data_IF_439948312867
#
_entry.id   IF_439948312867
#
_cell.length_a   1.000
_cell.length_b   1.000
_cell.length_c   1.000
_cell.angle_alpha   90.00
_cell.angle_beta   90.00
_cell.angle_gamma   90.00
#
_symmetry.space_group_name_H-M   'P 1'
#
loop_
_entity.id
_entity.type
_entity.pdbx_description
1 polymer ?
#
# COMPACT_ATOMS: atom_id res chain seq x y z
N UNK A 1 -18.84 -4.86 -10.01
CA UNK A 1 -17.78 -4.77 -10.32
C UNK A 1 -16.90 -4.35 -10.60
N UNK A 2 -15.93 -3.70 -10.80
CA UNK A 2 -14.68 -3.24 -12.06
C UNK A 2 -13.42 -3.53 -11.03
N UNK A 3 -12.38 -4.15 -12.16
CA UNK A 3 -10.87 -4.22 -11.63
C UNK A 3 -10.50 -2.87 -11.76
N UNK A 4 -9.73 -2.57 -10.69
CA UNK A 4 -8.61 -1.47 -11.18
C UNK A 4 -7.00 -2.05 -11.94
N UNK A 5 -6.66 -1.38 -12.04
CA UNK A 5 -5.35 -1.56 -12.67
C UNK A 5 -4.21 -1.86 -11.40
N UNK A 6 -4.34 -2.32 -10.36
CA UNK A 6 -3.88 -2.60 -9.29
C UNK A 6 -3.54 -4.44 -9.19
N UNK A 7 -2.94 -4.74 -9.47
CA UNK A 7 -2.15 -5.72 -9.88
C UNK A 7 -0.82 -6.34 -9.01
N UNK A 8 -0.96 -7.44 -8.36
CA UNK A 8 0.70 -7.80 -7.88
C UNK A 8 0.63 -10.03 -7.76
N UNK A 9 1.71 -10.26 -8.96
CA UNK A 9 1.91 -11.85 -8.57
C UNK A 9 1.77 -12.23 -10.30
N UNK A 10 1.41 -13.68 -10.35
CA UNK A 10 1.53 -14.51 -11.25
C UNK A 10 0.31 -13.76 -12.05
N UNK A 11 1.03 -13.02 -13.65
CA UNK A 11 0.48 -12.67 -14.72
C UNK A 11 -0.55 -14.07 -15.68
N UNK A 12 0.21 -15.52 -15.65
CA UNK A 12 -0.75 -16.51 -15.46
C UNK A 12 -1.26 -17.40 -15.06
N UNK A 13 -1.69 -16.61 -13.40
CA UNK A 13 -2.52 -17.38 -12.94
C UNK A 13 -4.05 -17.29 -13.58
N UNK A 14 -4.12 -19.03 -13.34
CA UNK A 14 -5.51 -19.29 -13.65
C UNK A 14 -6.88 -18.51 -13.30
N UNK A 15 -8.11 -18.78 -13.67
CA UNK A 15 -9.44 -18.10 -12.28
C UNK A 15 -9.22 -17.98 -11.20
N UNK A 16 -9.09 -16.78 -10.74
CA UNK A 16 -9.32 -16.52 -9.32
C UNK A 16 -10.51 -16.76 -9.03
N UNK A 17 -11.07 -16.88 -7.60
CA UNK A 17 -11.92 -17.05 -6.93
C UNK A 17 -11.91 -16.37 -5.60
N UNK A 18 -13.59 -15.62 -5.71
CA UNK A 18 -14.21 -14.26 -4.41
C UNK A 18 -14.87 -15.41 -3.69
N UNK A 19 -15.35 -15.09 -2.70
CA UNK A 19 -16.89 -15.42 -2.14
C UNK A 19 -17.07 -14.25 -1.32
N UNK A 20 -18.32 -13.95 -1.37
CA UNK A 20 -19.15 -13.25 -0.72
C UNK A 20 -19.82 -13.53 0.26
N UNK A 21 -19.69 -12.44 1.36
CA UNK A 21 -19.84 -13.19 2.77
C UNK A 21 -20.44 -11.63 3.41
N UNK A 22 -21.92 -12.03 3.91
CA UNK A 22 -22.79 -10.80 4.50
C UNK A 22 -22.00 -10.85 6.18
N UNK A 23 -22.02 -9.35 6.15
CA UNK A 23 -21.34 -9.12 7.71
C UNK A 23 -22.55 -9.28 8.34
N UNK A 24 -22.55 -9.73 9.63
CA UNK A 24 -23.31 -10.55 10.87
C UNK A 24 -23.49 -9.09 12.34
N UNK A 25 -22.09 -8.01 11.98
CA UNK A 25 -21.94 -6.45 12.75
C UNK A 25 -21.60 -5.82 11.85
N UNK A 26 -22.52 -4.52 12.49
CA UNK A 26 -21.70 -3.10 11.86
C UNK A 26 -20.42 -2.93 11.67
N UNK A 27 -20.08 -2.02 10.89
CA UNK A 27 -18.71 -1.38 10.79
C UNK A 27 -18.38 -0.26 12.15
N UNK A 28 -17.68 -0.68 12.58
CA UNK A 28 -16.93 0.63 14.16
C UNK A 28 -16.00 1.33 13.50
N UNK A 29 -16.16 2.88 13.66
CA UNK A 29 -14.86 2.88 13.49
C UNK A 29 -13.95 3.30 14.61
N UNK A 30 -12.88 3.35 14.27
CA UNK A 30 -12.41 3.42 15.46
C UNK A 30 -11.28 4.16 15.56
N UNK A 31 -11.69 5.65 16.56
CA UNK A 31 -10.91 6.91 16.28
C UNK A 31 -11.33 7.67 15.14
N UNK A 32 -12.78 7.56 14.61
CA UNK A 32 -13.20 7.57 13.01
C UNK A 32 -12.35 7.36 12.08
N UNK A 33 -11.59 6.32 11.99
CA UNK A 33 -11.17 5.40 10.95
C UNK A 33 -11.48 3.88 10.95
N UNK A 34 -11.03 3.14 9.50
CA UNK A 34 -10.87 2.13 9.19
C UNK A 34 -9.73 1.50 9.23
N UNK A 35 -8.94 0.79 9.88
CA UNK A 35 -7.65 0.37 9.10
C UNK A 35 -7.36 -1.03 8.87
N UNK A 36 -6.42 -1.30 8.29
CA UNK A 36 -6.36 -2.40 7.16
C UNK A 36 -6.08 -3.48 7.94
N UNK A 37 -5.98 -3.25 9.61
CA UNK A 37 -5.95 -4.57 10.57
C UNK A 37 -7.23 -4.36 11.23
N UNK A 38 -8.31 -3.30 10.84
CA UNK A 38 -9.51 -3.52 11.25
C UNK A 38 -10.48 -4.80 11.01
N UNK A 39 -11.14 -5.40 11.73
CA UNK A 39 -11.92 -6.81 11.86
C UNK A 39 -13.43 -6.59 11.83
N UNK A 40 -14.24 -7.09 10.99
CA UNK A 40 -15.47 -7.20 11.04
C UNK A 40 -16.28 -8.50 10.80
N UNK A 41 -16.88 -9.14 12.52
CA UNK A 41 -17.12 -10.51 11.84
C UNK A 41 -18.23 -10.64 10.85
N UNK A 42 -18.30 -11.94 9.72
CA UNK A 42 -19.55 -11.92 8.64
C UNK A 42 -19.32 -13.60 8.88
N UNK A 43 -20.80 -13.95 7.96
CA UNK A 43 -21.31 -15.46 8.38
C UNK A 43 -20.35 -16.30 7.46
N UNK A 44 -20.13 -17.17 8.11
CA UNK A 44 -18.85 -18.41 7.12
C UNK A 44 -19.47 -18.87 5.98
N UNK A 45 -20.74 -19.00 6.20
CA UNK A 45 -21.37 -19.14 5.08
C UNK A 45 -21.68 -17.93 3.52
N UNK A 46 -20.79 -18.26 2.27
CA UNK A 46 -20.67 -17.22 1.48
C UNK A 46 -22.38 -17.07 0.81
N UNK A 47 -22.58 -15.97 0.53
CA UNK A 47 -24.20 -15.81 0.06
C UNK A 47 -23.56 -15.88 -1.60
N UNK A 48 -22.35 -15.82 -1.95
CA UNK A 48 -22.34 -16.27 -3.28
C UNK A 48 -20.24 -15.88 -3.56
N UNK A 49 -20.69 -16.76 -5.00
CA UNK A 49 -18.85 -16.94 -5.24
C UNK A 49 -18.69 -16.23 -7.03
N UNK A 50 -17.88 -15.84 -6.94
CA UNK A 50 -17.63 -16.13 -8.37
C UNK A 50 -16.23 -15.98 -8.78
N UNK A 51 -15.71 -16.09 -10.17
CA UNK A 51 -14.20 -16.54 -10.48
C UNK A 51 -14.05 -15.72 -11.81
N UNK A 52 -12.97 -15.22 -12.08
CA UNK A 52 -12.67 -14.42 -13.00
C UNK A 52 -11.08 -14.66 -13.45
N UNK A 53 -10.86 -14.31 -14.50
CA UNK A 53 -9.31 -14.42 -14.86
C UNK A 53 -8.97 -12.54 -14.92
N UNK A 54 -7.85 -12.86 -13.86
CA UNK A 54 -7.33 -11.25 -14.25
C UNK A 54 -6.44 -11.04 -15.32
N UNK A 55 -6.60 -9.32 -15.78
CA UNK A 55 -6.50 -9.25 -17.11
C UNK A 55 -5.45 -7.83 -16.75
N UNK A 56 -4.30 -8.28 -16.49
CA UNK A 56 -3.57 -6.98 -15.86
C UNK A 56 -2.65 -5.98 -16.80
N UNK A 57 -3.20 -4.60 -16.53
CA UNK A 57 -2.82 -3.42 -17.06
C UNK A 57 -4.06 -3.01 -18.20
N UNK A 58 -5.44 -4.17 -18.20
CA UNK A 58 -6.74 -3.82 -18.40
C UNK A 58 -7.84 -2.66 -17.30
N UNK A 59 -8.04 -1.73 -17.26
CA UNK A 59 -8.74 -1.24 -16.14
C UNK A 59 -10.01 -1.21 -16.47
N UNK A 60 -11.16 -1.16 -15.61
CA UNK A 60 -12.55 -1.12 -15.65
C UNK A 60 -13.16 -2.55 -16.37
N UNK A 61 -12.28 -3.23 -16.09
CA UNK A 61 -12.58 -4.99 -16.74
C UNK A 61 -14.15 -4.94 -15.83
N UNK A 62 -15.02 -5.27 -16.10
CA UNK A 62 -16.82 -5.34 -15.38
C UNK A 62 -17.02 -6.61 -15.04
N UNK A 63 -17.25 -7.09 -14.07
CA UNK A 63 -17.14 -8.41 -13.19
C UNK A 63 -18.76 -8.79 -12.72
N UNK A 64 -19.67 -9.11 -13.14
CA UNK A 64 -20.98 -9.33 -12.77
C UNK A 64 -21.32 -10.47 -13.00
N UNK A 65 -21.78 -11.06 -11.66
CA UNK A 65 -22.29 -12.01 -10.71
C UNK A 65 -23.77 -11.67 -10.32
N UNK A 66 -24.75 -13.46 -9.88
CA UNK A 66 -25.48 -13.07 -9.56
C UNK A 66 -25.46 -13.58 -7.97
N UNK A 67 -26.43 -12.73 -7.37
CA UNK A 67 -26.91 -12.86 -6.15
C UNK A 67 -28.01 -13.56 -5.78
N UNK A 68 -28.44 -14.43 -4.30
CA UNK A 68 -29.51 -15.26 -4.11
C UNK A 68 -30.70 -14.47 -4.75
N UNK A 69 -31.45 -15.13 -5.24
CA UNK A 69 -33.01 -14.70 -5.70
C UNK A 69 -34.09 -13.97 -4.32
N UNK A 70 -33.75 -15.35 -3.33
CA UNK A 70 -34.46 -15.14 -1.79
C UNK A 70 -33.78 -13.71 -1.47
N UNK A 71 -32.72 -12.90 -1.43
CA UNK A 71 -32.32 -11.57 -1.12
C UNK A 71 -33.04 -10.37 -1.47
N UNK A 72 -33.14 -10.94 -2.94
CA UNK A 72 -34.08 -9.95 -3.76
C UNK A 72 -35.31 -9.89 -3.56
N UNK A 73 -36.10 -11.30 -2.97
CA UNK A 73 -37.33 -11.30 -2.69
C UNK A 73 -37.33 -10.54 -1.27
N UNK A 74 -37.05 -11.01 -0.41
CA UNK A 74 -36.73 -10.21 1.35
C UNK A 74 -36.29 -8.94 0.79
N UNK A 75 -35.80 -8.00 0.31
CA UNK A 75 -35.86 -6.58 -0.08
C UNK A 75 -37.07 -5.94 -0.66
N UNK A 76 -37.84 -7.04 -1.88
CA UNK A 76 -38.38 -6.63 -2.84
C UNK A 76 -39.73 -6.47 -1.40
N UNK A 77 -40.00 -7.43 -0.82
CA UNK A 77 -41.08 -7.58 0.05
C UNK A 77 -41.04 -6.41 1.34
N UNK A 78 -39.84 -6.18 1.83
CA UNK A 78 -39.62 -4.88 2.82
C UNK A 78 -40.04 -3.57 1.92
N UNK A 79 -39.77 -3.22 0.92
CA UNK A 79 -40.60 -2.06 -0.10
C UNK A 79 -41.75 -1.97 -0.10
N UNK A 80 -42.13 -3.05 -0.58
CA UNK A 80 -43.67 -3.26 -0.55
C UNK A 80 -44.64 -3.16 0.34
N UNK A 81 -43.84 -3.34 1.54
CA UNK A 81 -44.36 -3.64 3.27
C UNK A 81 -43.88 -1.86 3.88
N UNK A 82 -43.02 -1.33 3.17
CA UNK A 82 -43.08 -0.15 3.22
C UNK A 82 -42.49 0.03 4.87
N UNK A 83 -41.25 -0.82 4.78
CA UNK A 83 -40.67 -1.37 6.26
C UNK A 83 -39.99 -0.35 6.82
N UNK A 84 -40.02 -0.13 7.87
CA UNK A 84 -39.18 0.99 8.76
C UNK A 84 -37.30 0.58 8.10
N UNK A 85 -36.63 -0.45 8.00
CA UNK A 85 -35.53 -0.80 7.36
C UNK A 85 -35.35 0.08 6.19
N UNK A 86 -36.43 -0.11 4.92
CA UNK A 86 -35.73 0.62 3.71
C UNK A 86 -36.65 2.24 3.60
N UNK A 87 -36.61 2.43 4.20
CA UNK A 87 -36.98 3.80 4.78
C UNK A 87 -36.01 4.94 4.47
N UNK A 88 -34.81 4.91 5.02
CA UNK A 88 -33.64 5.51 4.49
C UNK A 88 -32.00 4.89 4.54
N UNK A 89 -30.87 5.26 4.02
CA UNK A 89 -29.87 4.56 3.99
C UNK A 89 -29.21 4.26 5.30
N UNK A 90 -29.59 5.01 6.31
CA UNK A 90 -28.81 4.77 7.32
C UNK A 90 -29.95 3.09 7.98
N UNK A 91 -30.66 3.19 8.36
CA UNK A 91 -31.57 2.04 8.30
C UNK A 91 -31.23 0.92 7.13
N UNK A 92 -31.51 0.73 6.05
CA UNK A 92 -31.38 -0.17 5.19
C UNK A 92 -29.77 -0.36 5.62
N UNK A 93 -28.52 0.33 6.07
CA UNK A 93 -27.08 0.05 6.76
C UNK A 93 -27.29 -0.88 8.30
N UNK A 94 -28.35 -0.59 8.81
CA UNK A 94 -28.46 -1.12 10.16
C UNK A 94 -29.01 -2.32 10.03
N UNK A 95 -30.02 -2.73 8.85
CA UNK A 95 -30.66 -3.71 8.84
C UNK A 95 -29.61 -4.96 7.90
N UNK A 96 -29.18 -4.67 6.35
CA UNK A 96 -27.93 -5.11 5.91
C UNK A 96 -26.48 -4.74 6.22
N UNK A 97 -25.98 -5.09 6.91
CA UNK A 97 -25.00 -4.69 7.31
C UNK A 97 -23.34 -4.47 6.40
N UNK A 98 -23.73 -5.00 5.54
CA UNK A 98 -22.49 -5.19 4.56
C UNK A 98 -22.23 -6.33 3.95
N UNK A 99 -21.40 -6.33 3.33
CA UNK A 99 -20.60 -7.16 2.33
C UNK A 99 -19.09 -7.32 2.73
N UNK A 100 -18.31 -8.80 2.71
CA UNK A 100 -16.72 -8.89 3.11
C UNK A 100 -16.78 -9.63 1.41
N UNK A 101 -15.91 -9.36 0.87
CA UNK A 101 -15.28 -9.88 -0.08
C UNK A 101 -14.01 -10.73 0.01
N UNK A 102 -13.98 -12.27 -0.17
CA UNK A 102 -12.88 -12.79 0.78
C UNK A 102 -12.40 -13.60 -0.69
N UNK A 103 -11.01 -13.82 -0.41
CA UNK A 103 -10.18 -14.49 -2.01
C UNK A 103 -10.13 -15.67 -1.32
N UNK A 104 -10.37 -16.65 -2.42
CA UNK A 104 -9.88 -18.35 -2.32
C UNK A 104 -8.32 -18.22 -1.24
N UNK A 105 -8.27 -19.05 -0.29
CA UNK A 105 -6.56 -19.38 0.09
C UNK A 105 -5.82 -19.81 -1.01
N UNK A 106 -6.18 -20.33 -1.88
CA UNK A 106 -5.42 -20.66 -3.20
C UNK A 106 -4.44 -20.07 -3.97
N UNK A 107 -5.49 -18.74 -3.92
CA UNK A 107 -5.02 -17.53 -4.99
C UNK A 107 -3.26 -17.14 -4.65
N UNK A 108 -3.36 -16.92 -5.67
CA UNK A 108 -1.38 -16.62 -6.32
C UNK A 108 -0.98 -15.28 -6.63
N UNK A 109 -1.96 -13.90 -6.64
CA UNK A 109 -2.20 -13.26 -6.77
C UNK A 109 -3.02 -12.18 -6.01
N UNK A 110 -2.85 -10.71 -6.49
CA UNK A 110 -3.33 -9.79 -5.17
C UNK A 110 -4.32 -8.39 -6.74
N UNK A 111 -5.42 -8.65 -6.88
CA UNK A 111 -6.16 -8.25 -7.44
C UNK A 111 -6.80 -6.91 -6.91
N UNK A 112 -6.82 -5.56 -7.42
CA UNK A 112 -7.26 -4.39 -6.88
C UNK A 112 -8.95 -4.40 -7.64
N UNK A 113 -9.84 -3.84 -6.56
CA UNK A 113 -11.06 -3.35 -7.00
C UNK A 113 -11.35 -1.94 -6.96
N UNK A 114 -12.27 -1.07 -7.63
CA UNK A 114 -12.43 0.29 -7.78
C UNK A 114 -13.96 0.17 -6.71
N UNK A 115 -13.95 0.88 -5.72
CA UNK A 115 -15.08 0.57 -4.93
C UNK A 115 -15.72 2.13 -4.71
N UNK A 116 -16.36 2.76 -5.44
CA UNK A 116 -16.93 3.88 -5.40
C UNK A 116 -18.50 3.75 -5.84
N UNK A 117 -19.18 4.30 -6.26
CA UNK A 117 -20.68 4.47 -7.06
C UNK A 117 -21.07 4.30 -8.21
N UNK A 118 -20.04 4.39 -8.76
CA UNK A 118 -20.16 3.62 -9.99
C UNK A 118 -19.63 2.42 -10.65
N UNK A 119 -18.63 2.44 -9.68
CA UNK A 119 -17.76 0.69 -10.01
C UNK A 119 -18.37 -0.85 -9.06
N UNK A 120 -18.84 -0.25 -8.67
CA UNK A 120 -19.49 -1.28 -7.04
C UNK A 120 -20.84 -0.88 -7.33
N UNK A 121 -21.65 -1.88 -7.47
CA UNK A 121 -23.56 -1.86 -6.72
C UNK A 121 -24.09 -3.13 -6.89
N UNK A 122 -25.21 -3.04 -6.15
CA UNK A 122 -26.26 -4.01 -6.31
C UNK A 122 -26.99 -3.59 -7.19
N UNK A 123 -27.73 -4.37 -8.17
CA UNK A 123 -28.77 -4.26 -9.09
C UNK A 123 -29.97 -4.87 -8.47
N UNK A 124 -31.35 -4.91 -7.72
CA UNK A 124 -32.29 -5.05 -8.29
C UNK A 124 -33.24 -5.60 -9.16
N UNK A 125 -33.45 -6.00 -10.22
CA UNK A 125 -34.51 -6.44 -11.43
C UNK A 125 -35.66 -6.67 -11.24
N UNK A 126 -36.97 -5.76 -11.14
CA UNK A 126 -38.10 -5.96 -10.89
C UNK A 126 -39.54 -5.85 -11.84
N UNK A 127 -40.33 -6.22 -11.42
CA UNK A 127 -41.23 -6.22 -12.51
C UNK A 127 -42.56 -5.56 -11.71
N UNK A 128 -43.19 -4.05 -12.13
CA UNK A 128 -44.91 -3.68 -11.74
C UNK A 128 -45.19 -3.84 -12.75
N UNK A 129 -46.28 -5.07 -12.04
CA UNK A 129 -46.88 -5.33 -13.15
C UNK A 129 -48.64 -4.50 -13.12
N UNK A 130 -48.78 -3.53 -13.47
CA UNK A 130 -50.31 -2.85 -13.88
C UNK A 130 -51.01 -3.06 -14.92
N UNK A 131 -51.89 -2.38 -15.91
CA UNK A 131 -52.04 -2.45 -17.24
C UNK A 131 -51.24 -3.54 -18.07
N UNK A 132 -49.97 -2.65 -18.30
CA UNK A 132 -48.69 -3.55 -18.84
C UNK A 132 -47.56 -3.28 -17.86
N UNK A 133 -46.78 -4.49 -18.48
CA UNK A 133 -45.90 -4.80 -17.74
C UNK A 133 -44.58 -3.65 -17.57
N UNK A 134 -44.02 -2.98 -16.39
CA UNK A 134 -42.61 -2.43 -16.78
C UNK A 134 -41.60 -2.92 -15.73
N UNK A 135 -40.44 -2.95 -16.45
CA UNK A 135 -38.98 -3.18 -15.88
C UNK A 135 -38.28 -1.91 -14.62
N UNK A 136 -38.17 -2.49 -13.33
CA UNK A 136 -37.85 -1.39 -12.99
C UNK A 136 -36.35 -2.01 -12.17
N UNK A 137 -35.94 -0.60 -11.94
CA UNK A 137 -34.21 -0.98 -11.46
C UNK A 137 -33.93 -0.37 -10.34
N UNK A 138 -33.96 -1.33 -9.17
CA UNK A 138 -33.07 -1.00 -7.80
C UNK A 138 -31.72 -0.42 -7.26
N UNK A 139 -30.86 0.57 -7.29
CA UNK A 139 -29.51 0.17 -7.19
C UNK A 139 -29.16 0.62 -5.85
N UNK A 140 -28.12 -0.28 -5.07
CA UNK A 140 -27.50 0.00 -3.92
C UNK A 140 -26.21 0.24 -4.09
N UNK A 141 -25.61 1.34 -3.42
CA UNK A 141 -24.14 1.88 -3.60
C UNK A 141 -23.61 1.79 -2.45
N UNK A 142 -22.07 1.50 -2.70
CA UNK A 142 -21.49 1.41 -1.34
C UNK A 142 -21.73 2.69 -0.37
N UNK A 143 -21.58 2.55 0.85
CA UNK A 143 -20.92 3.73 1.54
C UNK A 143 -19.47 4.34 1.46
N UNK A 144 -19.24 5.36 1.13
CA UNK A 144 -17.96 6.42 0.97
C UNK A 144 -17.29 6.64 2.42
N UNK A 145 -18.03 6.15 3.51
CA UNK A 145 -16.93 5.92 4.94
C UNK A 145 -16.93 5.07 4.88
N UNK A 146 -17.97 4.24 5.35
CA UNK A 146 -17.58 2.74 5.98
C UNK A 146 -16.85 1.56 4.52
N UNK A 147 -15.97 1.52 4.31
CA UNK A 147 -15.20 0.65 3.60
C UNK A 147 -13.73 0.26 4.19
N UNK A 148 -12.93 -0.77 4.12
CA UNK A 148 -11.84 -0.58 4.13
C UNK A 148 -11.18 -2.07 3.75
N UNK A 149 -10.08 -2.56 3.06
CA UNK A 149 -9.47 -3.74 2.72
C UNK A 149 -8.66 -4.22 3.96
N UNK A 150 -8.53 -4.87 4.65
CA UNK A 150 -8.20 -5.82 5.67
C UNK A 150 -6.72 -6.38 5.10
N UNK A 151 -5.63 -6.03 5.35
CA UNK A 151 -4.53 -6.93 4.75
C UNK A 151 -3.94 -7.77 6.24
N UNK A 152 -3.89 -9.15 5.91
CA UNK A 152 -2.99 -10.06 6.28
C UNK A 152 -1.41 -10.73 5.75
N UNK A 153 -0.55 -10.47 6.55
CA UNK A 153 0.47 -11.12 6.13
C UNK A 153 1.09 -11.45 7.08
N UNK A 154 1.73 -13.03 6.48
CA UNK A 154 2.67 -14.05 6.86
C UNK A 154 4.09 -13.59 7.02
N UNK A 155 4.89 -13.41 7.41
CA UNK A 155 6.29 -13.75 7.48
C UNK A 155 7.05 -15.06 8.12
N UNK A 156 6.12 -15.94 8.78
CA UNK A 156 6.91 -16.82 8.82
C UNK A 156 7.79 -17.83 7.96
N UNK A 157 8.95 -17.93 8.29
CA UNK A 157 10.02 -18.79 7.18
C UNK A 157 10.17 -17.65 6.37
N UNK A 158 10.55 -16.58 6.28
CA UNK A 158 10.92 -15.53 5.58
C UNK A 158 11.75 -14.85 6.20
N UNK A 159 12.84 -14.65 5.96
CA UNK A 159 13.71 -13.48 6.42
C UNK A 159 13.20 -12.24 7.53
N UNK A 160 12.44 -11.73 7.25
CA UNK A 160 11.56 -10.65 8.37
C UNK A 160 10.71 -11.56 9.20
N UNK A 161 10.56 -12.53 9.50
CA UNK A 161 10.15 -13.17 10.72
C UNK A 161 10.26 -12.81 11.47
N UNK A 162 11.61 -12.44 12.26
CA UNK A 162 12.22 -11.93 13.37
C UNK A 162 11.28 -10.04 13.66
N UNK A 163 10.93 -9.36 11.90
CA UNK A 163 10.31 -8.06 12.87
C UNK A 163 8.88 -8.37 13.11
N UNK A 164 8.97 -7.73 13.96
CA UNK A 164 7.28 -7.88 14.53
C UNK A 164 6.57 -5.79 14.33
N UNK A 165 5.37 -6.13 14.85
CA UNK A 165 4.54 -4.81 14.23
C UNK A 165 5.00 -4.48 15.39
N UNK A 166 4.48 -2.50 15.45
CA UNK A 166 4.59 -1.50 16.37
C UNK A 166 6.28 -0.90 15.84
N UNK A 167 6.34 0.59 16.52
CA UNK A 167 7.60 1.66 16.23
C UNK A 167 8.88 1.23 15.90
N UNK A 168 8.95 0.33 17.46
CA UNK A 168 10.60 0.39 17.45
C UNK A 168 11.06 -1.07 17.04
N UNK A 169 10.74 -1.38 16.42
CA UNK A 169 10.86 -2.84 15.73
C UNK A 169 11.76 -2.38 13.88
N UNK A 170 13.05 -2.47 14.29
CA UNK A 170 14.23 -2.59 12.94
C UNK A 170 14.78 -3.49 13.44
N UNK A 171 15.28 -4.35 11.82
CA UNK A 171 15.86 -5.63 11.85
C UNK A 171 17.16 -5.02 10.86
N UNK A 172 17.69 -4.85 11.13
CA UNK A 172 19.15 -4.86 10.51
C UNK A 172 19.53 -5.68 9.49
N UNK A 173 20.02 -4.87 8.31
CA UNK A 173 20.58 -5.63 6.94
C UNK A 173 20.78 -6.97 7.31
N UNK A 174 21.95 -6.93 7.77
CA UNK A 174 23.02 -8.33 8.53
C UNK A 174 22.15 -9.32 8.50
N UNK A 175 21.20 -9.79 9.54
CA UNK A 175 20.04 -10.44 9.25
C UNK A 175 19.56 -11.03 8.32
N UNK A 176 18.90 -10.21 7.68
CA UNK A 176 18.76 -10.40 6.08
C UNK A 176 18.77 -10.43 4.78
N UNK A 177 19.93 -11.37 4.48
CA UNK A 177 21.13 -11.51 3.92
C UNK A 177 21.63 -9.79 3.61
N UNK A 178 22.11 -8.89 4.13
CA UNK A 178 22.08 -7.70 3.35
C UNK A 178 21.05 -6.91 2.68
N UNK A 179 19.97 -7.22 2.43
CA UNK A 179 18.88 -6.81 2.28
C UNK A 179 18.10 -5.67 2.93
N UNK A 180 17.17 -4.75 2.18
CA UNK A 180 16.29 -3.91 3.05
C UNK A 180 15.09 -4.01 2.21
N UNK A 181 13.85 -4.21 2.68
CA UNK A 181 12.24 -4.05 2.51
C UNK A 181 11.31 -3.48 2.54
N UNK A 182 10.78 -2.69 1.71
CA UNK A 182 9.90 -1.33 1.50
C UNK A 182 8.80 -1.94 0.48
N UNK A 183 7.66 -2.54 1.13
CA UNK A 183 5.99 -2.63 0.95
C UNK A 183 4.83 -1.59 1.06
N UNK A 184 4.54 -1.36 0.62
CA UNK A 184 2.84 -0.43 0.67
C UNK A 184 2.09 -1.52 1.15
N UNK A 185 1.15 -0.97 2.09
CA UNK A 185 -0.45 -1.55 2.75
C UNK A 185 0.20 -2.12 3.83
N UNK A 186 1.49 -2.85 3.97
CA UNK A 186 2.16 -3.90 4.67
C UNK A 186 2.89 -3.32 6.40
N UNK A 187 2.81 -2.16 5.72
CA UNK A 187 3.65 -1.31 7.04
C UNK A 187 5.16 -1.57 6.34
N UNK A 188 5.68 -1.72 5.89
CA UNK A 188 7.14 -2.21 5.59
C UNK A 188 7.79 -0.88 5.14
N UNK A 189 8.98 -0.11 5.49
CA UNK A 189 9.67 1.21 5.08
C UNK A 189 10.96 0.89 5.57
N UNK A 190 11.99 1.20 4.51
CA UNK A 190 13.48 1.38 5.22
C UNK A 190 13.53 2.26 5.97
N UNK A 191 14.73 1.98 6.94
CA UNK A 191 15.54 3.33 7.85
C UNK A 191 16.82 2.81 7.05
N UNK A 192 17.38 4.20 6.81
CA UNK A 192 18.76 4.63 6.37
C UNK A 192 19.22 5.34 7.92
N UNK A 193 20.84 4.83 8.33
CA UNK A 193 21.31 6.05 9.22
C UNK A 193 22.60 5.93 8.74
N UNK A 194 23.14 6.91 9.34
CA UNK A 194 24.56 7.53 9.19
C UNK A 194 25.35 7.38 9.89
N UNK A 195 25.90 6.10 10.85
CA UNK A 195 26.59 6.47 11.92
C UNK A 195 27.79 7.52 11.75
N UNK A 196 28.68 6.97 11.09
CA UNK A 196 29.84 7.27 10.59
C UNK A 196 30.40 9.00 10.14
N UNK A 197 28.95 9.64 10.34
CA UNK A 197 28.90 10.67 9.64
C UNK A 197 29.76 12.12 10.34
N UNK A 198 29.76 11.62 11.67
CA UNK A 198 30.54 12.81 12.72
C UNK A 198 32.50 12.32 11.95
N UNK A 199 32.35 11.69 11.88
CA UNK A 199 33.91 11.27 11.97
C UNK A 199 34.57 11.97 10.74
N UNK A 200 33.50 13.00 9.89
CA UNK A 200 34.14 13.86 8.62
C UNK A 200 34.78 14.96 9.35
N UNK A 201 34.46 15.16 10.73
CA UNK A 201 35.08 16.53 12.07
C UNK A 201 36.10 16.53 11.96
N UNK A 202 37.16 15.46 12.16
CA UNK A 202 37.89 15.12 12.93
C UNK A 202 39.10 15.20 10.98
N UNK A 203 38.86 15.35 9.89
CA UNK A 203 39.50 15.23 8.87
C UNK A 203 40.04 16.92 9.09
N UNK A 204 39.57 17.78 9.72
CA UNK A 204 40.30 19.41 10.01
C UNK A 204 39.57 20.57 10.56
N UNK A 205 40.30 21.47 10.61
CA UNK A 205 39.03 22.14 11.80
C UNK A 205 38.07 23.06 11.34
N UNK A 206 37.62 22.84 10.00
CA UNK A 206 36.28 22.85 9.47
C UNK A 206 35.94 22.37 8.04
N UNK A 207 34.82 21.05 8.32
CA UNK A 207 34.39 20.71 7.26
C UNK A 207 32.97 20.99 6.41
N UNK A 208 32.92 21.31 5.75
CA UNK A 208 31.96 21.55 4.64
C UNK A 208 31.46 20.73 3.47
N UNK A 209 30.04 19.77 3.65
CA UNK A 209 29.51 18.94 2.43
C UNK A 209 29.22 20.01 1.46
N UNK A 210 29.46 19.61 0.17
CA UNK A 210 29.27 20.49 -0.69
C UNK A 210 28.02 19.69 -1.99
N UNK A 211 28.13 18.84 -1.99
CA UNK A 211 27.07 17.24 -2.19
C UNK A 211 26.91 16.19 -1.84
N UNK A 212 25.92 15.71 -1.55
CA UNK A 212 25.08 14.26 -1.05
C UNK A 212 24.28 13.47 -2.28
N UNK A 213 25.21 12.77 -2.61
CA UNK A 213 24.05 11.83 -3.52
C UNK A 213 23.72 10.10 -3.32
N UNK A 214 22.94 10.14 -2.74
CA UNK A 214 22.33 8.64 -2.13
C UNK A 214 21.91 7.78 -3.51
N UNK A 215 22.18 6.90 -3.75
CA UNK A 215 21.27 6.02 -5.11
C UNK A 215 21.22 4.42 -4.45
N UNK A 216 20.04 4.29 -4.59
CA UNK A 216 19.42 2.74 -3.58
C UNK A 216 19.53 1.97 -5.59
N UNK A 217 20.06 1.00 -5.51
CA UNK A 217 20.23 -0.59 -6.52
C UNK A 217 18.59 -1.68 -6.08
N UNK A 218 17.84 -1.66 -6.89
CA UNK A 218 16.78 -2.75 -6.35
C UNK A 218 17.62 -3.86 -6.68
N UNK A 219 17.63 -5.27 -6.15
CA UNK A 219 18.31 -6.46 -5.87
C UNK A 219 18.16 -7.06 -7.27
N UNK A 220 18.80 -7.38 -8.00
CA UNK A 220 18.36 -8.53 -8.94
C UNK A 220 17.70 -9.85 -8.69
N UNK A 221 16.90 -9.82 -9.64
CA UNK A 221 15.51 -10.93 -9.81
C UNK A 221 14.65 -10.85 -8.45
N UNK A 222 14.49 -9.56 -7.73
CA UNK A 222 13.62 -9.56 -6.85
C UNK A 222 11.84 -8.38 -7.57
N UNK A 223 12.35 -8.09 -8.81
CA UNK A 223 11.03 -7.07 -9.62
C UNK A 223 11.31 -7.47 -11.35
N UNK A 224 10.18 -7.40 -11.69
CA UNK A 224 9.61 -7.74 -12.71
C UNK A 224 8.49 -7.36 -13.59
N UNK A 225 8.28 -8.10 -14.26
CA UNK A 225 6.50 -7.71 -14.46
C UNK A 225 5.55 -7.80 -14.05
N UNK A 226 5.72 -9.56 -12.93
CA UNK A 226 5.04 -9.54 -11.86
C UNK A 226 5.09 -9.13 -10.26
N UNK A 227 6.25 -8.12 -10.23
CA UNK A 227 6.63 -7.35 -9.06
C UNK A 227 7.23 -6.27 -9.61
N UNK A 228 6.66 -4.88 -10.30
CA UNK A 228 6.95 -4.08 -11.25
C UNK A 228 7.55 -3.42 -10.13
N UNK A 229 8.29 -2.52 -9.94
CA UNK A 229 8.91 -1.46 -8.93
C UNK A 229 8.16 -0.16 -8.78
N UNK A 230 8.22 0.31 -8.02
CA UNK A 230 7.38 1.72 -8.00
C UNK A 230 7.83 2.54 -8.61
N UNK A 231 7.48 3.98 -9.29
CA UNK A 231 7.91 5.08 -9.99
C UNK A 231 8.50 6.03 -9.30
N UNK A 232 8.70 6.05 -8.63
CA UNK A 232 8.78 7.11 -7.51
C UNK A 232 8.82 6.83 -5.78
N UNK A 233 9.67 6.87 -5.24
CA UNK A 233 9.88 6.90 -3.83
C UNK A 233 10.32 7.93 -2.60
N UNK A 234 9.85 8.41 -1.70
CA UNK A 234 10.28 9.54 -1.09
C UNK A 234 10.89 9.16 0.34
N UNK A 235 11.94 10.22 1.18
CA UNK A 235 12.71 9.93 1.50
C UNK A 235 12.52 11.26 2.88
N UNK A 236 11.85 10.91 4.54
CA UNK A 236 11.33 11.31 5.40
C UNK A 236 12.70 11.39 6.67
N UNK A 237 13.04 12.62 7.04
CA UNK A 237 13.42 12.54 8.22
C UNK A 237 12.54 11.80 9.47
N UNK A 238 13.22 11.31 10.88
CA UNK A 238 12.91 10.28 11.52
C UNK A 238 13.54 10.91 12.54
N UNK A 239 13.45 11.42 14.25
CA UNK A 239 14.03 11.38 15.23
C UNK A 239 14.30 10.01 15.34
N UNK A 240 14.92 10.03 16.98
CA UNK A 240 15.62 8.53 17.70
C UNK A 240 14.57 7.93 17.57
N UNK A 241 13.35 8.18 17.78
CA UNK A 241 12.53 7.19 18.15
C UNK A 241 11.64 6.73 16.90
N UNK A 242 12.32 6.98 15.76
CA UNK A 242 11.55 6.16 14.29
C UNK A 242 10.18 7.51 14.41
N UNK A 243 9.91 8.73 14.93
CA UNK A 243 8.82 8.71 14.33
C UNK A 243 9.46 10.13 12.95
N UNK A 244 8.29 9.79 12.32
CA UNK A 244 8.32 10.57 11.22
C UNK A 244 8.02 11.86 11.63
N UNK A 245 8.92 12.74 10.70
CA UNK A 245 8.65 14.42 10.94
C UNK A 245 8.70 14.74 9.30
N UNK A 246 9.63 14.99 8.83
CA UNK A 246 9.70 16.10 8.02
C UNK A 246 10.02 15.60 6.18
N UNK A 247 9.45 15.82 4.98
CA UNK A 247 10.25 15.17 3.98
C UNK A 247 11.69 15.86 3.77
N UNK A 248 12.22 14.98 2.92
CA UNK A 248 13.70 16.28 1.89
C UNK A 248 12.89 16.83 1.18
N UNK A 249 13.76 17.96 1.47
CA UNK A 249 13.70 19.16 -0.06
C UNK A 249 15.28 19.07 -0.46
N UNK A 250 14.73 20.41 -1.30
CA UNK A 250 16.26 20.75 -1.79
C UNK A 250 17.16 21.78 -0.95
N UNK A 251 17.77 21.96 -1.22
CA UNK A 251 19.10 23.28 -0.59
C UNK A 251 17.92 24.61 0.11
N UNK A 252 16.97 24.68 -0.81
CA UNK A 252 15.92 26.13 -0.96
C UNK A 252 15.02 25.55 0.36
N UNK A 253 14.65 24.81 0.35
CA UNK A 253 13.76 24.17 1.06
C UNK A 253 12.20 24.43 0.03
N UNK A 254 12.07 24.58 -1.36
CA UNK A 254 10.96 24.84 -2.12
C UNK A 254 10.77 23.59 -2.84
N UNK A 255 11.05 22.59 -3.03
CA UNK A 255 10.78 20.77 -3.62
C UNK A 255 11.13 19.97 -3.17
N UNK A 256 10.24 19.14 -2.72
CA UNK A 256 10.28 17.68 -1.89
C UNK A 256 11.26 16.81 -3.02
N UNK A 257 12.38 15.96 -2.55
CA UNK A 257 13.23 15.50 -3.30
C UNK A 257 12.93 14.08 -3.13
N UNK A 258 12.31 13.70 -4.60
CA UNK A 258 11.35 12.82 -5.16
C UNK A 258 12.56 11.84 -5.43
N UNK A 259 12.84 10.59 -5.29
CA UNK A 259 13.56 9.62 -5.83
C UNK A 259 12.45 9.01 -6.60
N UNK A 260 12.74 9.40 -7.96
CA UNK A 260 12.53 8.77 -9.73
C UNK A 260 13.20 7.46 -9.61
N UNK A 261 12.49 6.65 -10.48
CA UNK A 261 13.05 5.22 -11.02
C UNK A 261 13.87 5.49 -12.07
N UNK A 262 15.32 5.34 -12.66
CA UNK A 262 15.86 5.69 -13.49
C UNK A 262 16.24 4.38 -13.79
N UNK A 263 15.57 4.53 -15.06
CA UNK A 263 15.69 2.66 -15.80
C UNK A 263 16.32 2.60 -17.17
N UNK A 264 17.23 1.56 -17.04
CA UNK A 264 18.70 1.30 -18.26
C UNK A 264 17.56 0.14 -18.81
N UNK A 265 17.23 0.36 -19.86
CA UNK A 265 16.80 -1.05 -20.96
C UNK A 265 17.34 -1.63 -21.58
N UNK A 266 18.46 -1.19 -21.58
CA UNK A 266 19.61 -2.01 -22.51
C UNK A 266 20.29 -2.56 -21.24
N UNK A 267 20.32 -2.57 -20.10
CA UNK A 267 20.95 -2.68 -18.52
C UNK A 267 20.13 -3.12 -17.69
N UNK A 268 19.27 -3.69 -17.61
CA UNK A 268 17.98 -3.68 -16.47
C UNK A 268 18.89 -3.52 -15.18
N UNK A 269 20.11 -4.24 -14.56
CA UNK A 269 20.79 -4.07 -13.55
C UNK A 269 21.16 -2.38 -13.17
N UNK A 270 21.66 -1.72 -14.24
CA UNK A 270 21.86 -0.30 -13.55
C UNK A 270 20.66 0.91 -13.23
N UNK A 271 19.16 0.04 -13.30
CA UNK A 271 18.35 0.54 -12.56
C UNK A 271 18.21 0.80 -11.21
N UNK A 272 18.00 2.36 -10.60
CA UNK A 272 18.50 2.96 -9.50
C UNK A 272 17.34 4.00 -9.40
N UNK A 273 17.06 4.40 -7.78
CA UNK A 273 16.57 5.92 -7.64
C UNK A 273 17.58 6.76 -7.29
N UNK A 274 17.56 7.96 -7.59
CA UNK A 274 18.68 8.87 -6.92
C UNK A 274 17.94 9.46 -5.90
N UNK A 275 18.89 10.06 -4.62
CA UNK A 275 18.47 11.40 -3.78
C UNK A 275 19.37 12.42 -4.00
N UNK A 276 19.10 13.62 -3.67
CA UNK A 276 19.69 14.47 -3.03
C UNK A 276 19.65 15.06 -1.27
N UNK A 277 20.90 14.28 -1.12
CA UNK A 277 20.62 14.24 0.70
C UNK A 277 21.74 15.63 1.21
N UNK A 278 21.63 16.26 0.20
CA UNK A 278 23.10 17.21 1.03
C UNK A 278 22.82 18.13 1.87
N UNK A 279 21.28 19.18 1.86
CA UNK A 279 20.67 19.58 3.08
C UNK A 279 20.55 18.36 4.08
N UNK A 280 19.93 17.31 4.18
CA UNK A 280 19.83 16.40 5.16
C UNK A 280 21.40 15.94 5.88
N UNK A 281 22.41 16.07 5.16
CA UNK A 281 23.74 15.56 6.06
C UNK A 281 24.57 16.95 5.92
N UNK A 282 24.58 18.16 5.60
CA UNK A 282 24.49 19.42 6.27
C UNK A 282 23.85 19.95 7.44
N UNK A 283 22.84 19.29 8.01
CA UNK A 283 22.00 19.70 9.05
C UNK A 283 22.34 18.61 9.86
N UNK A 284 22.72 17.73 9.53
CA UNK A 284 22.65 16.26 10.33
C UNK A 284 24.69 16.08 11.05
N UNK A 285 25.45 16.80 9.88
CA UNK A 285 26.72 17.03 10.77
C UNK A 285 26.69 18.11 11.93
N UNK A 286 27.59 17.38 12.91
CA UNK A 286 27.75 17.45 14.37
C UNK A 286 26.68 17.57 14.99
N UNK A 287 25.27 16.75 14.75
CA UNK A 287 24.18 16.28 15.58
C UNK A 287 24.77 15.72 16.58
N UNK A 288 24.38 15.41 17.84
CA UNK A 288 24.75 14.32 18.75
C UNK A 288 22.62 14.50 19.36
N UNK A 289 22.63 12.99 19.90
CA UNK A 289 21.55 12.53 20.26
C UNK A 289 20.17 12.84 20.19
N UNK A 290 19.21 13.42 20.29
CA UNK A 290 17.94 14.24 20.17
C UNK A 290 18.35 14.63 19.01
N UNK A 291 19.58 15.85 18.72
CA UNK A 291 19.29 16.40 17.35
C UNK A 291 19.59 15.11 16.04
N UNK A 292 19.86 14.24 16.28
CA UNK A 292 20.26 13.55 15.27
C UNK A 292 19.13 12.69 14.56
N UNK A 293 19.77 12.93 13.03
CA UNK A 293 18.33 12.18 12.28
C UNK A 293 18.35 11.13 11.69
N UNK A 294 17.62 10.18 11.08
CA UNK A 294 17.65 9.03 10.40
C UNK A 294 16.98 9.57 9.46
N UNK A 295 17.11 8.94 8.40
CA UNK A 295 15.59 8.76 6.63
C UNK A 295 15.05 7.60 7.01
N UNK A 296 13.99 7.77 6.51
CA UNK A 296 13.08 6.63 6.57
C UNK A 296 12.41 6.58 4.54
N UNK A 297 12.83 5.83 3.66
CA UNK A 297 12.33 5.74 2.86
C UNK A 297 11.07 4.85 2.48
N UNK A 298 10.26 5.32 1.58
CA UNK A 298 8.98 5.07 1.84
C UNK A 298 8.05 5.56 0.48
N UNK A 299 6.95 4.52 0.29
CA UNK A 299 6.03 4.91 -0.88
C UNK A 299 5.55 6.28 -0.91
N UNK A 300 5.23 7.41 -2.12
CA UNK A 300 4.61 8.20 -1.30
C UNK A 300 3.58 7.96 -0.68
N UNK A 301 2.55 9.04 0.23
CA UNK A 301 2.05 9.22 1.04
C UNK A 301 0.69 8.59 0.56
N UNK A 302 0.25 8.84 -0.47
CA UNK A 302 -1.22 8.36 -1.31
C UNK A 302 -0.85 7.20 -1.49
N UNK A 303 0.44 6.33 -2.31
CA UNK A 303 0.25 4.88 -2.66
C UNK A 303 0.55 4.00 -1.19
N UNK A 304 1.22 4.58 -0.32
CA UNK A 304 1.28 3.73 1.04
C UNK A 304 0.55 2.86 1.48
N UNK A 305 -0.98 3.88 1.04
CA UNK A 305 -2.18 2.79 1.70
C UNK A 305 -2.64 2.22 0.69
N UNK A 306 -2.81 2.17 -0.40
CA UNK A 306 -3.22 1.97 -1.62
C UNK A 306 -2.80 0.93 -2.71
N UNK A 307 -0.85 0.78 -2.56
CA UNK A 307 -0.83 -0.30 -3.45
C UNK A 307 0.14 -1.12 -2.45
N UNK A 308 0.42 -2.26 -3.24
CA UNK A 308 1.13 -3.53 -2.78
C UNK A 308 2.17 -3.41 -3.50
N UNK A 309 2.96 -2.83 -4.25
CA UNK A 309 4.07 -2.27 -4.59
C UNK A 309 5.06 -1.89 -3.93
N UNK A 310 6.58 -2.95 -4.32
CA UNK A 310 7.38 -3.03 -2.88
C UNK A 310 8.88 -3.42 -3.91
N UNK A 311 9.51 -3.01 -3.53
CA UNK A 311 11.11 -3.04 -3.67
C UNK A 311 12.03 -3.50 -2.45
N UNK A 312 12.58 -4.19 -2.66
CA UNK A 312 14.21 -4.99 -1.89
C UNK A 312 15.43 -4.68 -2.82
N UNK A 313 16.16 -3.61 -1.64
CA UNK A 313 17.72 -2.98 -1.65
C UNK A 313 18.13 -3.35 -0.94
N UNK A 314 19.56 -3.36 -1.71
CA UNK A 314 20.97 -3.69 -1.13
C UNK A 314 21.98 -3.13 0.19
N UNK A 315 22.30 -3.70 0.81
CA UNK A 315 22.78 -2.47 1.82
C UNK A 315 24.42 -2.28 1.18
N UNK A 316 24.75 -1.88 2.27
CA UNK A 316 26.37 -1.33 1.51
C UNK A 316 27.14 -2.95 1.21
N UNK A 317 27.18 -3.71 2.09
CA UNK A 317 27.95 -5.13 1.97
C UNK A 317 27.08 -5.68 1.03
N UNK A 318 26.47 -5.83 0.33
CA UNK A 318 25.43 -6.27 -0.99
C UNK A 318 26.39 -6.63 -2.10
N UNK A 319 26.58 -8.01 -2.31
CA UNK A 319 27.31 -8.43 -3.20
C UNK A 319 27.16 -7.74 -4.92
N UNK A 320 26.15 -7.56 -5.17
CA UNK A 320 25.51 -7.23 -6.68
C UNK A 320 25.36 -5.76 -6.47
N UNK A 321 24.51 -5.26 -5.70
CA UNK A 321 23.57 -4.41 -5.82
C UNK A 321 23.57 -3.44 -4.58
N UNK A 322 24.98 -3.13 -3.74
CA UNK A 322 25.01 -2.47 -3.08
C UNK A 322 24.74 -0.99 -3.39
N UNK A 323 24.12 -0.36 -2.11
CA UNK A 323 24.15 0.77 -2.20
C UNK A 323 24.83 1.99 -1.75
N UNK A 324 25.14 3.53 -2.71
CA UNK A 324 26.06 4.19 -3.33
C UNK A 324 25.87 5.62 -2.35
N UNK A 325 26.91 6.10 -1.47
CA UNK A 325 26.48 7.76 -1.40
C UNK A 325 27.69 7.61 -2.11
N UNK A 326 27.63 9.39 -2.85
CA UNK A 326 28.55 10.12 -3.37
C UNK A 326 28.61 11.31 -2.40
N UNK A 327 29.77 11.28 -1.66
CA UNK A 327 30.14 12.51 -0.83
C UNK A 327 30.99 13.45 -1.60
N UNK A 328 30.51 14.78 -1.60
CA UNK A 328 31.92 16.07 -2.04
C UNK A 328 31.84 16.94 -0.60
N UNK A 329 33.04 16.94 -0.02
CA UNK A 329 33.31 17.79 0.94
C UNK A 329 34.63 18.93 0.92
N UNK A 330 34.91 19.78 1.35
CA UNK A 330 35.67 20.63 1.49
C UNK A 330 36.22 20.25 2.79
N UNK A 331 37.39 20.62 3.20
CA UNK A 331 38.15 20.86 4.77
C UNK A 331 39.22 21.68 4.58
N UNK A 332 39.47 22.78 5.35
CA UNK A 332 40.19 23.75 5.90
C UNK A 332 40.78 23.65 7.26
N UNK A 333 41.90 23.47 7.02
CA UNK A 333 42.92 23.79 7.98
C UNK A 333 43.64 25.32 8.40
N UNK A 334 43.05 25.82 9.51
CA UNK A 334 43.50 26.98 9.94
C UNK A 334 45.17 27.35 10.48
#
# INVERSE_FOLDING_TARGET
>A
LYASGNYLGDTLSGAQRIYLHQLTENMELNNNYLYSTSTVPYNPTPLASFSFTPHPGQDKEEISFRLPDELGKEWLTLLQENSDNMSSQEKFRLYFKGLAFVPDAGGTCVNGFQVNDSSLCIRLHYHIITETASEQTLTFTPSNTLKFTQIKHDRNGTVLSLLQSGTDNALSSEKTDNQSYLQGMTGLYIKIEFPHLNNLLWEGDLVTIESATLQLYPVKGTHGDQYPLPETLILYTANENDVTEDVITDLLGTSVQNGSLVTDEMAPENTYYSFDITSFLQNNLGAIGYNRKNLKLMLPDDLFFTTLKGVVFGDMQHKTNPVKLTLRYKVYNY
#
